data_IF_647755937481
#
_entry.id   IF_647755937481
#
_cell.length_a   1.000
_cell.length_b   1.000
_cell.length_c   1.000
_cell.angle_alpha   90.00
_cell.angle_beta   90.00
_cell.angle_gamma   90.00
#
_symmetry.space_group_name_H-M   'P 1'
#
loop_
_entity.id
_entity.type
_entity.pdbx_description
1 polymer ?
2 non-polymer ?
3 non-polymer ?
4 water ?
#
# COMPACT_ATOMS: atom_id res chain seq x y z
N UNK A 1 3.10 6.14 -4.04
CA UNK A 1 2.65 6.54 -5.40
C UNK A 1 2.42 8.06 -5.53
N UNK A 2 2.14 8.75 -4.43
CA UNK A 2 1.74 10.17 -4.32
C UNK A 2 1.94 10.66 -2.88
N UNK A 3 1.65 11.93 -2.54
CA UNK A 3 2.09 12.54 -1.28
C UNK A 3 1.45 11.98 0.01
N UNK A 4 0.30 11.32 -0.12
CA UNK A 4 -0.35 10.60 1.00
C UNK A 4 0.48 9.39 1.38
N UNK A 5 0.90 8.63 0.36
CA UNK A 5 1.76 7.43 0.53
C UNK A 5 3.15 7.85 1.03
N UNK A 6 3.65 8.99 0.58
CA UNK A 6 4.90 9.62 1.08
C UNK A 6 4.87 9.82 2.61
N UNK A 7 3.83 10.45 3.11
CA UNK A 7 3.71 10.72 4.58
C UNK A 7 3.55 9.38 5.32
N UNK A 8 2.71 8.49 4.81
CA UNK A 8 2.51 7.17 5.44
C UNK A 8 3.84 6.43 5.56
N UNK A 9 4.63 6.39 4.47
CA UNK A 9 5.92 5.68 4.44
C UNK A 9 6.86 6.27 5.47
N UNK A 10 6.88 7.59 5.57
CA UNK A 10 7.79 8.30 6.53
C UNK A 10 7.46 7.87 7.97
N UNK A 11 6.19 7.70 8.28
CA UNK A 11 5.73 7.21 9.61
C UNK A 11 6.11 5.75 9.76
N UNK A 12 5.82 4.89 8.77
CA UNK A 12 6.11 3.46 8.93
C UNK A 12 7.60 3.22 9.15
N UNK A 13 8.47 3.95 8.42
CA UNK A 13 9.92 3.60 8.35
C UNK A 13 10.61 3.99 9.65
N UNK A 14 10.05 4.88 10.47
CA UNK A 14 10.72 5.31 11.70
C UNK A 14 9.89 5.08 12.98
N UNK A 15 8.56 4.98 12.86
CA UNK A 15 7.69 5.04 14.06
C UNK A 15 6.87 3.77 14.22
N UNK A 16 7.25 2.65 13.64
CA UNK A 16 6.50 1.38 13.85
C UNK A 16 7.46 0.27 14.24
N UNK A 17 6.91 -0.68 15.01
CA UNK A 17 7.57 -1.95 15.38
C UNK A 17 6.54 -3.04 15.16
N UNK A 18 7.01 -4.28 15.09
CA UNK A 18 6.10 -5.44 15.10
C UNK A 18 5.94 -5.87 16.56
N UNK A 19 4.72 -5.79 17.07
CA UNK A 19 4.42 -6.24 18.45
C UNK A 19 3.76 -7.62 18.39
N UNK A 20 4.17 -8.51 19.29
CA UNK A 20 3.60 -9.89 19.36
C UNK A 20 3.17 -10.20 20.80
N UNK A 21 1.85 -10.40 20.98
CA UNK A 21 1.24 -10.83 22.26
C UNK A 21 0.76 -12.29 22.05
N UNK A 22 0.14 -12.86 23.06
CA UNK A 22 -0.48 -14.22 22.96
C UNK A 22 -1.72 -14.19 22.05
N UNK A 23 -2.22 -13.00 21.69
CA UNK A 23 -3.37 -12.79 20.77
C UNK A 23 -2.94 -12.53 19.32
N UNK A 24 -1.65 -12.45 19.00
CA UNK A 24 -1.14 -12.34 17.62
C UNK A 24 -0.04 -11.32 17.44
N UNK A 25 0.27 -11.07 16.18
CA UNK A 25 1.20 -10.03 15.72
C UNK A 25 0.40 -8.79 15.31
N UNK A 26 0.85 -7.61 15.76
CA UNK A 26 0.18 -6.31 15.48
C UNK A 26 1.21 -5.29 14.98
N UNK A 27 0.79 -4.46 14.04
CA UNK A 27 1.44 -3.17 13.78
C UNK A 27 1.34 -2.39 15.09
N UNK A 28 2.45 -1.79 15.52
CA UNK A 28 2.46 -0.94 16.74
C UNK A 28 3.12 0.38 16.37
N UNK A 29 2.41 1.46 16.66
CA UNK A 29 2.86 2.86 16.44
C UNK A 29 3.59 3.35 17.68
N UNK A 30 4.87 3.73 17.48
CA UNK A 30 5.61 4.47 18.53
C UNK A 30 5.34 5.96 18.40
N UNK A 31 5.06 6.63 19.52
CA UNK A 31 4.60 8.04 19.47
C UNK A 31 5.72 8.98 19.95
N UNK A 32 6.40 8.64 21.05
CA UNK A 32 7.51 9.47 21.58
C UNK A 32 8.19 8.64 22.66
N UNK A 33 9.47 8.94 22.92
CA UNK A 33 10.25 8.31 24.02
C UNK A 33 10.13 6.79 23.88
N UNK A 34 9.58 6.06 24.87
CA UNK A 34 9.41 4.59 24.78
C UNK A 34 7.90 4.27 24.82
N UNK A 35 7.06 5.21 24.40
CA UNK A 35 5.57 5.14 24.50
C UNK A 35 5.03 4.78 23.11
N UNK A 36 4.24 3.72 23.05
CA UNK A 36 3.59 3.26 21.81
C UNK A 36 2.11 2.99 22.08
N UNK A 37 1.38 2.69 21.02
CA UNK A 37 -0.07 2.34 21.10
C UNK A 37 -0.32 1.03 20.37
N UNK A 38 -1.37 0.35 20.81
CA UNK A 38 -1.79 -0.94 20.23
C UNK A 38 -3.28 -1.08 20.51
N UNK A 39 -4.06 -1.83 19.68
CA UNK A 39 -5.46 -2.07 20.07
C UNK A 39 -5.55 -2.81 21.40
N UNK A 40 -6.56 -2.42 22.21
CA UNK A 40 -6.72 -3.01 23.56
C UNK A 40 -7.01 -4.52 23.46
N UNK A 41 -7.63 -4.98 22.38
CA UNK A 41 -7.87 -6.44 22.20
C UNK A 41 -6.57 -7.25 21.98
N UNK A 42 -5.40 -6.63 21.82
CA UNK A 42 -4.10 -7.33 21.83
C UNK A 42 -3.79 -7.94 23.20
N UNK A 43 -4.44 -7.48 24.28
CA UNK A 43 -4.28 -8.01 25.66
C UNK A 43 -2.81 -7.98 26.11
N UNK A 44 -2.21 -6.79 26.09
CA UNK A 44 -0.80 -6.61 26.49
C UNK A 44 -0.65 -7.07 27.95
N UNK A 45 0.38 -7.85 28.23
CA UNK A 45 0.73 -8.26 29.60
C UNK A 45 2.00 -7.63 30.09
N UNK A 46 2.72 -8.35 30.96
CA UNK A 46 3.94 -7.87 31.64
C UNK A 46 5.14 -7.94 30.67
N UNK A 47 5.07 -8.82 29.68
CA UNK A 47 6.13 -9.08 28.66
C UNK A 47 5.46 -9.04 27.27
N UNK A 48 6.13 -8.42 26.32
CA UNK A 48 5.66 -8.36 24.91
C UNK A 48 6.90 -8.61 24.02
N UNK A 49 6.71 -9.12 22.81
CA UNK A 49 7.83 -9.23 21.84
C UNK A 49 7.77 -8.01 20.92
N UNK A 50 8.90 -7.32 20.71
CA UNK A 50 9.01 -6.11 19.87
C UNK A 50 10.08 -6.45 18.83
N UNK A 51 9.70 -6.62 17.56
CA UNK A 51 10.63 -7.06 16.48
C UNK A 51 11.35 -8.35 16.96
N UNK A 52 10.61 -9.25 17.59
CA UNK A 52 11.01 -10.63 18.03
C UNK A 52 12.00 -10.61 19.19
N UNK A 53 12.08 -9.52 19.92
CA UNK A 53 12.91 -9.40 21.15
C UNK A 53 11.98 -9.30 22.37
N UNK A 54 12.25 -10.16 23.34
CA UNK A 54 11.52 -10.17 24.63
C UNK A 54 11.72 -8.83 25.34
N UNK A 55 10.62 -8.15 25.65
CA UNK A 55 10.64 -6.74 26.16
C UNK A 55 9.68 -6.61 27.37
N UNK A 56 10.18 -6.09 28.47
CA UNK A 56 9.35 -5.83 29.65
C UNK A 56 8.43 -4.66 29.36
N UNK A 57 7.18 -4.77 29.78
CA UNK A 57 6.19 -3.66 29.73
C UNK A 57 6.28 -2.88 31.05
N UNK A 58 6.69 -1.62 30.99
CA UNK A 58 6.84 -0.76 32.20
C UNK A 58 5.48 -0.25 32.64
N UNK A 59 4.54 -0.02 31.71
CA UNK A 59 3.16 0.42 32.01
C UNK A 59 2.27 0.09 30.83
N UNK A 60 1.01 -0.25 31.06
CA UNK A 60 0.01 -0.44 29.99
C UNK A 60 -1.34 0.12 30.48
N UNK A 61 -1.93 1.06 29.76
CA UNK A 61 -3.20 1.68 30.18
C UNK A 61 -4.23 1.60 29.05
N UNK A 62 -5.29 0.82 29.27
CA UNK A 62 -6.45 0.71 28.36
C UNK A 62 -7.29 1.96 28.50
N UNK A 63 -7.32 2.82 27.52
CA UNK A 63 -8.02 4.12 27.64
C UNK A 63 -9.53 3.95 27.56
N UNK A 64 -10.24 4.78 28.35
CA UNK A 64 -11.71 4.87 28.33
C UNK A 64 -12.08 6.34 28.34
N UNK A 65 -13.18 6.74 27.74
CA UNK A 65 -13.62 8.15 27.83
C UNK A 65 -14.24 8.44 29.22
N UNK A 66 -14.59 9.70 29.43
CA UNK A 66 -15.02 10.12 30.78
C UNK A 66 -16.44 9.64 31.06
N UNK A 67 -17.16 9.11 30.09
CA UNK A 67 -18.35 8.23 30.33
C UNK A 67 -17.96 6.77 30.71
N UNK A 68 -16.68 6.42 30.87
CA UNK A 68 -16.23 5.04 31.21
C UNK A 68 -16.68 4.14 30.04
N UNK A 69 -16.54 4.62 28.79
CA UNK A 69 -16.74 3.79 27.57
C UNK A 69 -15.37 3.45 26.95
N UNK A 70 -15.21 2.20 26.53
CA UNK A 70 -14.01 1.71 25.83
C UNK A 70 -13.63 2.67 24.69
N UNK A 71 -12.33 2.99 24.56
CA UNK A 71 -11.77 3.67 23.35
C UNK A 71 -10.94 2.72 22.47
N UNK A 72 -10.64 1.50 22.92
CA UNK A 72 -9.92 0.45 22.16
C UNK A 72 -8.45 0.80 21.91
N UNK A 73 -7.92 1.82 22.63
CA UNK A 73 -6.49 2.20 22.55
C UNK A 73 -5.84 1.75 23.87
N UNK A 74 -4.75 1.01 23.82
CA UNK A 74 -3.85 0.79 24.98
C UNK A 74 -2.53 1.57 24.71
N UNK A 75 -2.14 2.39 25.68
CA UNK A 75 -0.84 3.10 25.67
C UNK A 75 0.12 2.24 26.45
N UNK A 76 1.24 1.89 25.82
CA UNK A 76 2.25 0.95 26.38
C UNK A 76 3.57 1.70 26.52
N UNK A 77 4.18 1.67 27.71
CA UNK A 77 5.57 2.14 27.86
C UNK A 77 6.46 0.90 27.85
N UNK A 78 7.45 0.84 26.95
CA UNK A 78 8.29 -0.34 26.70
C UNK A 78 9.64 -0.15 27.42
N UNK A 79 10.16 -1.20 28.03
CA UNK A 79 11.56 -1.20 28.54
C UNK A 79 12.54 -1.42 27.40
N UNK A 80 12.62 -0.46 26.50
CA UNK A 80 13.43 -0.54 25.27
C UNK A 80 14.65 0.37 25.44
N UNK A 81 15.74 0.06 24.73
CA UNK A 81 17.03 0.79 24.86
C UNK A 81 17.08 1.95 23.87
N UNK A 82 15.98 2.30 23.21
CA UNK A 82 16.01 3.28 22.11
C UNK A 82 14.68 4.02 22.16
N UNK A 83 14.68 5.35 21.94
CA UNK A 83 13.45 6.16 21.84
C UNK A 83 12.93 6.20 20.40
N UNK A 84 11.64 6.46 20.29
CA UNK A 84 10.97 6.77 19.01
C UNK A 84 11.19 8.25 18.70
N UNK A 85 11.27 8.56 17.42
CA UNK A 85 11.08 9.95 16.93
C UNK A 85 9.78 10.49 17.54
N UNK A 86 9.79 11.69 18.08
CA UNK A 86 8.58 12.31 18.63
C UNK A 86 7.69 12.78 17.47
N UNK A 87 6.52 12.15 17.31
CA UNK A 87 5.52 12.53 16.26
C UNK A 87 4.25 13.10 16.87
N UNK A 88 4.27 13.54 18.12
CA UNK A 88 3.03 14.08 18.75
C UNK A 88 2.51 15.32 18.01
N UNK A 89 3.37 16.10 17.35
CA UNK A 89 2.88 17.27 16.59
C UNK A 89 2.10 16.89 15.33
N UNK A 90 2.03 15.61 14.94
CA UNK A 90 1.20 15.15 13.80
C UNK A 90 -0.16 14.63 14.28
N UNK A 91 -0.44 14.68 15.59
CA UNK A 91 -1.72 14.16 16.13
C UNK A 91 -2.75 15.28 16.11
N UNK A 92 -3.99 14.97 15.68
CA UNK A 92 -5.10 15.93 15.76
C UNK A 92 -5.42 16.30 17.21
N UNK A 93 -5.90 17.53 17.40
CA UNK A 93 -6.33 17.96 18.74
C UNK A 93 -7.81 17.60 18.99
N UNK A 94 -8.63 17.49 17.95
CA UNK A 94 -10.09 17.26 18.13
C UNK A 94 -10.60 16.14 17.23
N UNK A 95 -11.79 15.64 17.54
CA UNK A 95 -12.50 14.65 16.73
C UNK A 95 -12.86 15.32 15.40
N UNK A 96 -12.73 14.61 14.29
CA UNK A 96 -12.94 15.21 12.96
C UNK A 96 -13.18 14.12 11.93
N UNK A 97 -13.67 14.54 10.77
CA UNK A 97 -13.74 13.74 9.53
C UNK A 97 -12.52 14.12 8.66
N UNK A 98 -12.17 13.27 7.71
CA UNK A 98 -10.94 13.46 6.90
C UNK A 98 -11.19 13.04 5.46
N UNK A 99 -10.45 13.61 4.53
CA UNK A 99 -10.40 13.04 3.16
C UNK A 99 -9.08 12.29 2.91
N UNK A 100 -9.17 11.29 2.04
CA UNK A 100 -8.02 10.73 1.31
C UNK A 100 -7.01 10.22 2.34
N UNK A 101 -7.42 9.24 3.13
CA UNK A 101 -6.54 8.59 4.14
C UNK A 101 -5.88 7.34 3.55
N UNK A 102 -4.77 6.95 4.18
CA UNK A 102 -4.01 5.70 3.89
C UNK A 102 -3.96 4.92 5.19
N UNK A 103 -4.21 3.62 5.08
CA UNK A 103 -3.99 2.63 6.16
C UNK A 103 -2.72 1.86 5.85
N UNK A 104 -1.76 1.87 6.77
CA UNK A 104 -0.44 1.23 6.58
C UNK A 104 -0.20 0.14 7.63
N UNK A 105 0.28 -1.01 7.18
CA UNK A 105 0.49 -2.21 8.02
C UNK A 105 1.88 -2.72 7.77
N UNK A 106 2.52 -3.21 8.82
CA UNK A 106 3.80 -3.90 8.67
C UNK A 106 3.89 -5.07 9.66
N UNK A 107 3.66 -6.29 9.16
CA UNK A 107 3.80 -7.51 9.98
C UNK A 107 4.56 -8.56 9.16
N UNK A 108 4.84 -9.72 9.76
CA UNK A 108 5.32 -10.94 9.01
C UNK A 108 4.34 -11.35 7.87
N UNK A 109 3.04 -11.33 8.09
CA UNK A 109 1.98 -11.70 7.12
C UNK A 109 1.83 -10.60 6.03
N UNK A 110 1.98 -9.33 6.41
CA UNK A 110 1.70 -8.17 5.51
C UNK A 110 2.81 -7.12 5.66
N UNK A 111 4.02 -7.37 5.12
CA UNK A 111 5.09 -6.37 5.13
C UNK A 111 4.87 -5.27 4.08
N UNK A 112 5.18 -4.03 4.49
CA UNK A 112 5.20 -2.88 3.56
C UNK A 112 3.85 -2.77 2.83
N UNK A 113 2.74 -2.93 3.54
CA UNK A 113 1.37 -2.82 2.99
C UNK A 113 0.83 -1.41 3.19
N UNK A 114 0.31 -0.80 2.12
CA UNK A 114 -0.33 0.53 2.13
C UNK A 114 -1.65 0.44 1.37
N UNK A 115 -2.73 0.95 1.95
CA UNK A 115 -4.11 0.87 1.34
C UNK A 115 -4.71 2.27 1.29
N UNK A 116 -5.05 2.83 0.11
CA UNK A 116 -5.78 4.10 0.03
C UNK A 116 -7.25 3.79 0.36
N UNK A 117 -7.69 4.23 1.53
CA UNK A 117 -9.06 3.89 2.05
C UNK A 117 -10.05 5.00 1.72
N UNK A 118 -9.63 6.18 1.27
CA UNK A 118 -10.49 7.28 0.84
C UNK A 118 -11.02 8.05 2.02
N UNK A 119 -12.29 8.44 1.95
CA UNK A 119 -12.92 9.33 2.95
C UNK A 119 -13.09 8.61 4.30
N UNK A 120 -12.78 9.33 5.36
CA UNK A 120 -12.92 8.83 6.76
C UNK A 120 -14.01 9.63 7.50
N UNK A 121 -15.03 8.93 7.98
CA UNK A 121 -16.17 9.50 8.71
C UNK A 121 -15.87 9.45 10.23
N UNK A 122 -16.16 10.54 10.93
CA UNK A 122 -16.29 10.49 12.41
C UNK A 122 -17.57 9.71 12.69
N UNK A 123 -17.46 8.42 12.87
CA UNK A 123 -18.59 7.48 13.04
C UNK A 123 -19.15 7.59 14.47
N UNK A 124 -18.26 7.67 15.45
CA UNK A 124 -18.63 7.82 16.87
C UNK A 124 -18.79 6.48 17.54
N UNK A 125 -20.05 6.12 17.83
CA UNK A 125 -20.36 4.89 18.58
C UNK A 125 -20.30 3.67 17.65
N UNK A 126 -19.67 2.61 18.16
CA UNK A 126 -19.63 1.29 17.50
C UNK A 126 -19.70 0.23 18.58
N UNK A 127 -20.55 -0.76 18.34
CA UNK A 127 -20.51 -2.04 19.09
C UNK A 127 -19.46 -2.94 18.45
N UNK A 128 -18.24 -2.90 18.98
CA UNK A 128 -17.06 -3.53 18.43
C UNK A 128 -16.82 -4.88 19.10
N UNK A 129 -17.10 -6.00 18.39
CA UNK A 129 -16.94 -7.33 19.02
C UNK A 129 -17.80 -7.50 20.26
N UNK A 130 -18.97 -6.87 20.31
CA UNK A 130 -19.84 -6.87 21.52
C UNK A 130 -19.50 -5.78 22.54
N UNK A 131 -18.46 -4.98 22.33
CA UNK A 131 -18.06 -3.97 23.34
C UNK A 131 -18.46 -2.58 22.84
N UNK A 132 -19.33 -1.83 23.54
CA UNK A 132 -19.63 -0.43 23.20
C UNK A 132 -18.30 0.37 23.17
N UNK A 133 -18.07 1.05 22.06
CA UNK A 133 -16.80 1.77 21.81
C UNK A 133 -17.09 3.17 21.29
N UNK A 134 -16.35 4.20 21.72
CA UNK A 134 -16.53 5.58 21.23
C UNK A 134 -15.33 6.02 20.36
N UNK A 135 -15.48 7.20 19.78
CA UNK A 135 -14.42 7.87 18.94
C UNK A 135 -13.93 6.98 17.80
N UNK A 136 -14.85 6.29 17.16
CA UNK A 136 -14.53 5.44 15.99
C UNK A 136 -14.59 6.25 14.69
N UNK A 137 -13.55 6.06 13.88
CA UNK A 137 -13.44 6.50 12.48
C UNK A 137 -13.85 5.32 11.60
N UNK A 138 -14.54 5.62 10.50
CA UNK A 138 -14.95 4.57 9.52
C UNK A 138 -14.50 4.94 8.11
N UNK A 139 -14.10 3.92 7.38
CA UNK A 139 -13.69 4.03 5.95
C UNK A 139 -14.28 2.83 5.23
N UNK A 140 -14.59 3.07 3.95
CA UNK A 140 -15.34 2.08 3.14
C UNK A 140 -14.29 1.26 2.43
N UNK A 141 -13.52 0.48 3.15
CA UNK A 141 -12.60 -0.54 2.57
C UNK A 141 -12.82 -1.85 3.32
N UNK A 142 -12.89 -2.99 2.57
CA UNK A 142 -12.99 -4.33 3.13
C UNK A 142 -11.66 -4.85 3.70
N UNK A 143 -11.31 -4.27 4.85
CA UNK A 143 -10.12 -4.64 5.69
C UNK A 143 -10.30 -6.07 6.26
N UNK A 144 -9.18 -6.73 6.55
CA UNK A 144 -9.11 -8.18 6.85
C UNK A 144 -8.25 -8.38 8.10
N UNK A 145 -8.41 -9.55 8.72
CA UNK A 145 -7.54 -10.03 9.81
C UNK A 145 -6.09 -9.83 9.34
N UNK A 146 -5.23 -9.41 10.27
CA UNK A 146 -3.83 -9.04 10.03
C UNK A 146 -3.60 -7.54 10.01
N UNK A 147 -4.66 -6.71 9.90
CA UNK A 147 -4.51 -5.24 9.74
C UNK A 147 -4.69 -4.48 11.07
N UNK A 148 -5.05 -5.15 12.19
CA UNK A 148 -5.25 -4.43 13.48
C UNK A 148 -3.93 -3.81 13.91
N UNK A 149 -4.02 -2.55 14.36
CA UNK A 149 -2.84 -1.77 14.77
C UNK A 149 -2.37 -0.93 13.59
N UNK A 150 -2.89 -1.21 12.36
CA UNK A 150 -2.44 -0.44 11.20
C UNK A 150 -2.61 1.02 11.45
N UNK A 151 -1.73 1.85 10.85
CA UNK A 151 -1.75 3.31 11.10
C UNK A 151 -2.60 3.98 10.03
N UNK A 152 -3.50 4.84 10.46
CA UNK A 152 -4.34 5.69 9.55
C UNK A 152 -3.76 7.09 9.53
N UNK A 153 -3.38 7.56 8.33
CA UNK A 153 -2.76 8.89 8.14
C UNK A 153 -3.50 9.65 7.04
N UNK A 154 -3.40 10.96 7.12
CA UNK A 154 -3.54 11.82 5.93
C UNK A 154 -2.17 12.48 5.72
N UNK A 155 -2.02 13.29 4.67
CA UNK A 155 -0.84 14.20 4.58
C UNK A 155 -0.85 15.09 5.84
N UNK A 156 0.20 14.93 6.60
CA UNK A 156 0.55 15.77 7.72
C UNK A 156 -0.06 15.29 9.00
N UNK A 157 -0.98 14.28 9.00
CA UNK A 157 -1.64 13.88 10.27
C UNK A 157 -1.70 12.37 10.47
N UNK A 158 -1.41 11.94 11.70
CA UNK A 158 -1.60 10.54 12.16
C UNK A 158 -2.91 10.53 12.93
N UNK A 159 -3.98 9.91 12.38
CA UNK A 159 -5.35 10.17 12.92
C UNK A 159 -5.93 8.96 13.66
N UNK A 160 -5.35 7.77 13.58
CA UNK A 160 -6.00 6.62 14.22
C UNK A 160 -5.21 5.33 14.02
N UNK A 161 -5.67 4.30 14.70
CA UNK A 161 -5.16 2.93 14.52
C UNK A 161 -6.35 1.99 14.26
N UNK A 162 -6.19 1.15 13.24
CA UNK A 162 -7.21 0.16 12.79
C UNK A 162 -7.53 -0.82 13.93
N UNK A 163 -8.84 -1.02 14.24
CA UNK A 163 -9.24 -1.92 15.38
C UNK A 163 -10.29 -2.94 14.92
N UNK A 164 -10.85 -2.82 13.72
CA UNK A 164 -11.87 -3.80 13.29
C UNK A 164 -12.49 -3.54 11.94
N UNK A 165 -13.41 -4.44 11.55
CA UNK A 165 -14.12 -4.30 10.26
C UNK A 165 -15.36 -5.16 10.26
N UNK A 166 -16.27 -4.95 9.31
CA UNK A 166 -17.52 -5.77 9.16
C UNK A 166 -17.54 -6.45 7.78
N UNK A 167 -16.41 -6.55 7.10
CA UNK A 167 -16.31 -7.17 5.77
C UNK A 167 -16.39 -6.15 4.64
N UNK A 168 -17.15 -5.07 4.79
CA UNK A 168 -17.27 -3.97 3.80
C UNK A 168 -16.66 -2.63 4.28
N UNK A 169 -16.81 -2.33 5.57
CA UNK A 169 -16.21 -1.13 6.23
C UNK A 169 -15.06 -1.53 7.17
N UNK A 170 -14.14 -0.58 7.40
CA UNK A 170 -13.06 -0.72 8.40
C UNK A 170 -13.22 0.38 9.42
N UNK A 171 -12.75 0.12 10.63
CA UNK A 171 -12.92 1.02 11.80
C UNK A 171 -11.57 1.25 12.49
N UNK A 172 -11.33 2.53 12.81
CA UNK A 172 -10.11 2.91 13.54
C UNK A 172 -10.50 3.63 14.83
N UNK A 173 -9.69 3.46 15.86
CA UNK A 173 -9.77 4.29 17.08
C UNK A 173 -9.01 5.58 16.83
N UNK A 174 -9.62 6.72 17.17
CA UNK A 174 -8.95 8.02 17.03
C UNK A 174 -7.69 8.09 17.88
N UNK A 175 -6.67 8.79 17.38
CA UNK A 175 -5.56 9.27 18.23
C UNK A 175 -5.73 10.78 18.38
N UNK A 176 -5.68 11.24 19.60
CA UNK A 176 -5.77 12.66 19.95
C UNK A 176 -4.48 13.08 20.68
N UNK A 177 -4.03 14.29 20.39
CA UNK A 177 -2.84 14.87 21.07
C UNK A 177 -2.95 14.74 22.61
N UNK A 178 -4.14 14.95 23.16
CA UNK A 178 -4.37 14.95 24.63
C UNK A 178 -4.10 13.59 25.28
N UNK A 179 -4.03 12.49 24.53
CA UNK A 179 -3.72 11.17 25.11
C UNK A 179 -2.23 11.09 25.55
N UNK A 180 -1.36 11.96 25.03
CA UNK A 180 0.13 11.81 25.10
C UNK A 180 0.83 13.06 25.65
N UNK A 181 0.11 13.89 26.40
CA UNK A 181 0.71 14.99 27.21
C UNK A 181 1.41 14.34 28.43
N UNK A 182 2.45 14.99 28.98
CA UNK A 182 3.30 14.49 30.11
C UNK A 182 3.93 15.66 30.90
N UNK B 2 -0.64 -13.41 1.56
CA UNK B 2 -0.35 -14.87 1.72
C UNK B 2 0.47 -15.41 0.56
N UNK B 3 -0.09 -16.36 -0.24
CA UNK B 3 0.52 -16.73 -1.53
C UNK B 3 0.51 -15.49 -2.44
N UNK B 4 -0.54 -14.67 -2.35
CA UNK B 4 -0.69 -13.39 -3.09
C UNK B 4 0.41 -12.39 -2.76
N UNK B 5 0.64 -12.09 -1.46
CA UNK B 5 1.77 -11.23 -1.02
C UNK B 5 3.12 -11.86 -1.31
N UNK B 6 3.34 -13.17 -1.10
CA UNK B 6 4.55 -13.88 -1.55
C UNK B 6 4.78 -13.63 -3.04
N UNK B 7 3.76 -13.91 -3.85
CA UNK B 7 3.86 -13.84 -5.32
C UNK B 7 4.26 -12.39 -5.70
N UNK B 8 3.58 -11.39 -5.18
CA UNK B 8 3.86 -9.98 -5.52
C UNK B 8 5.32 -9.68 -5.17
N UNK B 9 5.80 -10.14 -4.00
CA UNK B 9 7.22 -9.91 -3.59
C UNK B 9 8.22 -10.60 -4.50
N UNK B 10 7.92 -11.84 -4.95
CA UNK B 10 8.80 -12.66 -5.83
C UNK B 10 8.96 -11.99 -7.20
N UNK B 11 7.87 -11.41 -7.69
CA UNK B 11 7.91 -10.65 -8.97
C UNK B 11 8.66 -9.31 -8.77
N UNK B 12 8.37 -8.61 -7.69
CA UNK B 12 9.07 -7.34 -7.33
C UNK B 12 10.58 -7.61 -7.33
N UNK B 13 11.00 -8.60 -6.55
CA UNK B 13 12.42 -8.86 -6.23
C UNK B 13 13.23 -9.13 -7.51
N UNK B 14 12.77 -9.99 -8.39
CA UNK B 14 13.57 -10.43 -9.54
C UNK B 14 13.19 -9.68 -10.84
N UNK B 15 11.96 -9.17 -10.96
CA UNK B 15 11.44 -8.71 -12.28
C UNK B 15 11.10 -7.21 -12.32
N UNK B 16 11.33 -6.43 -11.27
CA UNK B 16 10.93 -5.00 -11.26
C UNK B 16 12.20 -4.15 -11.14
N UNK B 17 12.39 -3.18 -12.03
CA UNK B 17 13.50 -2.21 -12.00
C UNK B 17 12.95 -0.79 -11.98
N UNK B 18 13.80 0.19 -11.67
CA UNK B 18 13.40 1.61 -11.67
C UNK B 18 13.82 2.19 -13.02
N UNK B 19 12.86 2.63 -13.83
CA UNK B 19 13.15 3.21 -15.17
C UNK B 19 13.00 4.72 -15.04
N UNK B 20 13.94 5.49 -15.60
CA UNK B 20 13.84 6.97 -15.57
C UNK B 20 13.94 7.47 -17.02
N UNK B 21 12.87 8.13 -17.46
CA UNK B 21 12.77 8.79 -18.79
C UNK B 21 12.88 10.30 -18.57
N UNK B 22 12.70 11.07 -19.64
CA UNK B 22 12.61 12.54 -19.57
C UNK B 22 11.53 12.94 -18.56
N UNK B 23 10.50 12.09 -18.35
CA UNK B 23 9.33 12.44 -17.50
C UNK B 23 9.56 12.11 -16.01
N UNK B 24 10.60 11.38 -15.68
CA UNK B 24 10.93 10.95 -14.31
C UNK B 24 10.86 9.43 -14.15
N UNK B 25 10.52 8.96 -12.95
CA UNK B 25 10.74 7.54 -12.57
C UNK B 25 9.41 6.78 -12.67
N UNK B 26 9.55 5.56 -13.21
CA UNK B 26 8.45 4.62 -13.43
C UNK B 26 8.88 3.24 -12.92
N UNK B 27 7.94 2.54 -12.29
CA UNK B 27 8.06 1.10 -12.02
C UNK B 27 8.06 0.35 -13.38
N UNK B 28 9.10 -0.39 -13.67
CA UNK B 28 9.22 -1.10 -14.95
C UNK B 28 9.24 -2.62 -14.66
N UNK B 29 8.46 -3.39 -15.43
CA UNK B 29 8.46 -4.86 -15.36
C UNK B 29 9.32 -5.45 -16.47
N UNK B 30 10.36 -6.19 -16.08
CA UNK B 30 11.09 -7.04 -17.03
C UNK B 30 10.38 -8.36 -17.21
N UNK B 31 10.19 -8.77 -18.46
CA UNK B 31 9.34 -9.94 -18.79
C UNK B 31 10.21 -11.17 -19.15
N UNK B 32 11.22 -10.99 -19.97
CA UNK B 32 12.13 -12.07 -20.43
C UNK B 32 13.30 -11.46 -21.18
N UNK B 33 14.45 -12.16 -21.28
CA UNK B 33 15.60 -11.64 -22.05
C UNK B 33 15.86 -10.17 -21.66
N UNK B 34 15.96 -9.25 -22.63
CA UNK B 34 16.13 -7.80 -22.30
C UNK B 34 14.84 -7.02 -22.65
N UNK B 35 13.71 -7.69 -22.53
CA UNK B 35 12.38 -7.14 -22.90
C UNK B 35 11.64 -6.74 -21.65
N UNK B 36 11.19 -5.49 -21.59
CA UNK B 36 10.46 -4.93 -20.43
C UNK B 36 9.25 -4.13 -20.93
N UNK B 37 8.38 -3.78 -20.01
CA UNK B 37 7.18 -2.97 -20.32
C UNK B 37 7.12 -1.77 -19.38
N UNK B 38 6.52 -0.70 -19.90
CA UNK B 38 6.38 0.58 -19.17
C UNK B 38 5.14 1.25 -19.78
N UNK B 39 4.40 2.11 -19.06
CA UNK B 39 3.29 2.85 -19.66
C UNK B 39 3.75 3.74 -20.82
N UNK B 40 2.91 3.83 -21.86
CA UNK B 40 3.25 4.64 -23.06
C UNK B 40 3.47 6.11 -22.66
N UNK B 41 2.75 6.61 -21.64
CA UNK B 41 2.89 8.02 -21.22
C UNK B 41 4.27 8.30 -20.63
N UNK B 42 5.15 7.30 -20.39
CA UNK B 42 6.53 7.54 -19.89
C UNK B 42 7.40 8.22 -20.95
N UNK B 43 6.99 8.14 -22.22
CA UNK B 43 7.71 8.83 -23.36
C UNK B 43 9.16 8.34 -23.42
N UNK B 44 9.29 7.03 -23.62
CA UNK B 44 10.61 6.39 -23.77
C UNK B 44 11.32 6.96 -25.01
N UNK B 45 12.58 7.31 -24.83
CA UNK B 45 13.42 7.84 -25.92
C UNK B 45 14.44 6.84 -26.35
N UNK B 46 15.57 7.36 -26.82
CA UNK B 46 16.69 6.52 -27.33
C UNK B 46 17.48 5.97 -26.15
N UNK B 47 17.51 6.72 -25.05
CA UNK B 47 18.30 6.35 -23.84
C UNK B 47 17.33 6.37 -22.66
N UNK B 48 17.50 5.42 -21.77
CA UNK B 48 16.75 5.35 -20.49
C UNK B 48 17.74 5.05 -19.35
N UNK B 49 17.38 5.44 -18.13
CA UNK B 49 18.13 4.99 -16.93
C UNK B 49 17.41 3.78 -16.31
N UNK B 50 18.15 2.72 -16.05
CA UNK B 50 17.63 1.46 -15.42
C UNK B 50 18.41 1.31 -14.10
N UNK B 51 17.77 1.51 -12.95
CA UNK B 51 18.46 1.52 -11.64
C UNK B 51 19.66 2.48 -11.67
N UNK B 52 19.45 3.66 -12.26
CA UNK B 52 20.39 4.81 -12.30
C UNK B 52 21.55 4.55 -13.27
N UNK B 53 21.48 3.49 -14.10
CA UNK B 53 22.47 3.20 -15.18
C UNK B 53 21.94 3.67 -16.54
N UNK B 54 22.63 4.60 -17.20
CA UNK B 54 22.36 5.01 -18.61
C UNK B 54 22.35 3.78 -19.53
N UNK B 55 21.23 3.52 -20.24
CA UNK B 55 20.99 2.27 -21.01
C UNK B 55 20.39 2.64 -22.38
N UNK B 56 21.02 2.18 -23.45
CA UNK B 56 20.44 2.36 -24.80
C UNK B 56 19.14 1.57 -24.89
N UNK B 57 18.09 2.20 -25.41
CA UNK B 57 16.84 1.48 -25.79
C UNK B 57 16.97 1.05 -27.27
N UNK B 58 17.08 -0.25 -27.52
CA UNK B 58 17.30 -0.74 -28.90
C UNK B 58 16.01 -0.67 -29.72
N UNK B 59 14.87 -0.86 -29.05
CA UNK B 59 13.55 -0.90 -29.71
C UNK B 59 12.50 -0.47 -28.69
N UNK B 60 11.52 0.32 -29.15
CA UNK B 60 10.34 0.70 -28.35
C UNK B 60 9.10 0.54 -29.25
N UNK B 61 8.11 -0.19 -28.78
CA UNK B 61 6.82 -0.39 -29.48
C UNK B 61 5.68 0.12 -28.59
N UNK B 62 4.99 1.17 -29.03
CA UNK B 62 3.77 1.68 -28.37
C UNK B 62 2.61 0.79 -28.84
N UNK B 63 2.19 -0.19 -28.04
CA UNK B 63 1.27 -1.25 -28.51
C UNK B 63 -0.12 -0.70 -28.85
N UNK B 64 -0.66 -1.24 -29.93
CA UNK B 64 -2.07 -1.04 -30.38
C UNK B 64 -2.66 -2.40 -30.75
N UNK B 65 -3.96 -2.55 -30.63
CA UNK B 65 -4.62 -3.82 -30.97
C UNK B 65 -5.01 -3.82 -32.46
N UNK B 66 -5.68 -4.89 -32.86
CA UNK B 66 -6.01 -5.07 -34.30
C UNK B 66 -7.20 -4.19 -34.74
N UNK B 67 -7.87 -3.49 -33.83
CA UNK B 67 -8.77 -2.38 -34.18
C UNK B 67 -7.98 -1.06 -34.36
N UNK B 68 -6.65 -1.10 -34.26
CA UNK B 68 -5.77 0.09 -34.33
C UNK B 68 -6.11 1.05 -33.19
N UNK B 69 -6.29 0.51 -31.99
CA UNK B 69 -6.60 1.30 -30.80
C UNK B 69 -5.43 1.17 -29.81
N UNK B 70 -5.09 2.28 -29.20
CA UNK B 70 -4.05 2.34 -28.13
C UNK B 70 -4.33 1.30 -27.05
N UNK B 71 -3.25 0.68 -26.54
CA UNK B 71 -3.28 -0.20 -25.32
C UNK B 71 -2.50 0.42 -24.14
N UNK B 72 -1.76 1.51 -24.36
CA UNK B 72 -1.05 2.29 -23.34
C UNK B 72 0.13 1.50 -22.74
N UNK B 73 0.58 0.45 -23.39
CA UNK B 73 1.79 -0.36 -22.99
C UNK B 73 2.83 -0.07 -24.03
N UNK B 74 4.05 0.23 -23.62
CA UNK B 74 5.20 0.25 -24.52
C UNK B 74 6.14 -0.90 -24.15
N UNK B 75 6.44 -1.75 -25.14
CA UNK B 75 7.44 -2.82 -24.98
C UNK B 75 8.79 -2.24 -25.37
N UNK B 76 9.80 -2.42 -24.53
CA UNK B 76 11.19 -1.95 -24.80
C UNK B 76 12.17 -3.14 -24.82
N UNK B 77 13.17 -3.06 -25.70
CA UNK B 77 14.33 -3.98 -25.77
C UNK B 77 15.55 -3.20 -25.34
N UNK B 78 16.17 -3.60 -24.24
CA UNK B 78 17.22 -2.80 -23.56
C UNK B 78 18.61 -3.35 -23.97
N UNK B 79 19.58 -2.45 -24.16
CA UNK B 79 21.02 -2.81 -24.35
C UNK B 79 21.68 -2.98 -22.97
N UNK B 80 21.53 -4.15 -22.33
CA UNK B 80 22.14 -4.48 -21.01
C UNK B 80 22.49 -5.97 -20.94
N UNK B 81 23.52 -6.28 -20.14
CA UNK B 81 24.06 -7.66 -20.03
C UNK B 81 23.03 -8.53 -19.30
N UNK B 82 22.45 -8.01 -18.22
CA UNK B 82 21.47 -8.76 -17.37
C UNK B 82 20.30 -9.20 -18.25
N UNK B 83 19.93 -10.48 -18.14
CA UNK B 83 18.67 -11.00 -18.69
C UNK B 83 17.65 -11.08 -17.55
N UNK B 84 16.40 -10.76 -17.83
CA UNK B 84 15.30 -10.88 -16.84
C UNK B 84 14.87 -12.35 -16.72
N UNK B 85 14.51 -12.75 -15.51
CA UNK B 85 13.85 -14.06 -15.24
C UNK B 85 12.59 -14.15 -16.10
N UNK B 86 12.45 -15.21 -16.92
CA UNK B 86 11.26 -15.38 -17.79
C UNK B 86 10.01 -15.59 -16.94
N UNK B 87 8.99 -14.71 -17.09
CA UNK B 87 7.69 -14.75 -16.37
C UNK B 87 6.54 -14.81 -17.36
N UNK B 88 6.81 -15.12 -18.63
CA UNK B 88 5.73 -15.20 -19.67
C UNK B 88 4.67 -16.23 -19.31
N UNK B 89 5.05 -17.30 -18.60
CA UNK B 89 4.09 -18.33 -18.16
C UNK B 89 3.12 -17.83 -17.10
N UNK B 90 3.34 -16.65 -16.48
CA UNK B 90 2.40 -16.06 -15.51
C UNK B 90 1.46 -14.99 -16.12
N UNK B 91 1.56 -14.79 -17.44
CA UNK B 91 0.69 -13.80 -18.15
C UNK B 91 -0.59 -14.47 -18.58
N UNK B 92 -1.75 -13.85 -18.33
CA UNK B 92 -3.04 -14.38 -18.79
C UNK B 92 -3.10 -14.51 -20.32
N UNK B 93 -3.79 -15.56 -20.76
CA UNK B 93 -3.99 -15.81 -22.21
C UNK B 93 -5.13 -14.92 -22.71
N UNK B 94 -6.10 -14.63 -21.85
CA UNK B 94 -7.39 -13.98 -22.21
C UNK B 94 -7.67 -12.78 -21.32
N UNK B 95 -8.54 -11.89 -21.77
CA UNK B 95 -9.14 -10.80 -20.97
C UNK B 95 -9.98 -11.42 -19.84
N UNK B 96 -9.93 -10.87 -18.63
CA UNK B 96 -10.63 -11.49 -17.48
C UNK B 96 -10.80 -10.48 -16.33
N UNK B 97 -11.71 -10.81 -15.40
CA UNK B 97 -11.89 -10.16 -14.07
C UNK B 97 -11.08 -10.96 -13.03
N UNK B 98 -10.72 -10.32 -11.92
CA UNK B 98 -9.84 -10.93 -10.87
C UNK B 98 -10.26 -10.46 -9.47
N UNK B 99 -9.94 -11.27 -8.45
CA UNK B 99 -10.08 -10.82 -7.04
C UNK B 99 -8.72 -10.76 -6.35
N UNK B 100 -8.66 -9.97 -5.30
CA UNK B 100 -7.53 -10.05 -4.32
C UNK B 100 -6.23 -9.68 -5.05
N UNK B 101 -6.26 -8.61 -5.85
CA UNK B 101 -5.04 -8.16 -6.56
C UNK B 101 -4.20 -7.24 -5.68
N UNK B 102 -2.92 -7.19 -5.99
CA UNK B 102 -1.90 -6.35 -5.33
C UNK B 102 -1.21 -5.52 -6.42
N UNK B 103 -1.08 -4.24 -6.18
CA UNK B 103 -0.32 -3.27 -6.98
C UNK B 103 1.01 -3.04 -6.26
N UNK B 104 2.13 -3.30 -6.95
CA UNK B 104 3.50 -3.23 -6.38
C UNK B 104 4.32 -2.13 -7.08
N UNK B 105 4.64 -1.10 -6.27
CA UNK B 105 5.32 0.15 -6.68
C UNK B 105 6.80 0.05 -6.32
N UNK B 106 7.68 0.44 -7.21
CA UNK B 106 9.11 0.43 -6.94
C UNK B 106 9.78 1.64 -7.63
N UNK B 107 10.10 2.70 -6.86
CA UNK B 107 10.85 3.87 -7.36
C UNK B 107 11.87 4.28 -6.31
N UNK B 108 12.65 5.32 -6.59
CA UNK B 108 13.62 5.83 -5.57
C UNK B 108 12.86 6.37 -4.37
N UNK B 109 11.72 7.02 -4.63
CA UNK B 109 10.86 7.63 -3.58
C UNK B 109 10.07 6.55 -2.81
N UNK B 110 9.64 5.48 -3.49
CA UNK B 110 8.69 4.45 -3.00
C UNK B 110 9.33 3.09 -3.27
N UNK B 111 10.34 2.68 -2.51
CA UNK B 111 11.01 1.43 -2.74
C UNK B 111 10.13 0.29 -2.22
N UNK B 112 10.04 -0.84 -2.88
CA UNK B 112 9.27 -1.96 -2.21
C UNK B 112 7.95 -1.58 -1.49
N UNK B 113 6.94 -0.94 -2.12
CA UNK B 113 5.59 -0.61 -1.56
C UNK B 113 4.48 -1.53 -2.18
N UNK B 114 3.62 -2.18 -1.39
CA UNK B 114 2.56 -3.14 -1.83
C UNK B 114 1.19 -2.58 -1.47
N UNK B 115 0.32 -2.41 -2.47
CA UNK B 115 -1.00 -1.76 -2.32
C UNK B 115 -2.06 -2.77 -2.70
N UNK B 116 -2.69 -3.45 -1.72
CA UNK B 116 -3.80 -4.37 -1.96
C UNK B 116 -4.91 -3.51 -2.57
N UNK B 117 -5.38 -3.86 -3.75
CA UNK B 117 -6.43 -3.06 -4.42
C UNK B 117 -7.75 -3.84 -4.43
N UNK B 118 -7.67 -5.17 -4.31
CA UNK B 118 -8.83 -6.06 -4.16
C UNK B 118 -9.39 -6.44 -5.50
N UNK B 119 -10.66 -6.15 -5.68
CA UNK B 119 -11.43 -6.63 -6.86
C UNK B 119 -11.02 -5.81 -8.09
N UNK B 120 -10.72 -6.54 -9.14
CA UNK B 120 -10.29 -5.96 -10.46
C UNK B 120 -11.32 -6.34 -11.53
N UNK B 121 -11.91 -5.33 -12.18
CA UNK B 121 -12.89 -5.50 -13.28
C UNK B 121 -12.20 -5.39 -14.65
N UNK B 122 -12.57 -6.22 -15.61
CA UNK B 122 -12.39 -5.97 -17.05
C UNK B 122 -13.28 -4.80 -17.46
N UNK B 123 -12.74 -3.60 -17.46
CA UNK B 123 -13.49 -2.33 -17.65
C UNK B 123 -13.62 -2.11 -19.17
N UNK B 124 -12.56 -2.40 -19.93
CA UNK B 124 -12.50 -2.35 -21.37
C UNK B 124 -12.09 -0.99 -21.89
N UNK B 125 -13.05 -0.22 -22.42
CA UNK B 125 -12.80 1.05 -23.12
C UNK B 125 -12.64 2.17 -22.10
N UNK B 126 -11.62 3.02 -22.29
CA UNK B 126 -11.39 4.22 -21.47
C UNK B 126 -10.82 5.30 -22.38
N UNK B 127 -11.37 6.49 -22.28
CA UNK B 127 -10.74 7.69 -22.88
C UNK B 127 -9.70 8.19 -21.89
N UNK B 128 -8.45 7.86 -22.13
CA UNK B 128 -7.33 8.15 -21.19
C UNK B 128 -6.52 9.34 -21.68
N UNK B 129 -6.68 10.50 -21.02
CA UNK B 129 -6.00 11.75 -21.41
C UNK B 129 -6.37 12.19 -22.82
N UNK B 130 -7.59 11.85 -23.25
CA UNK B 130 -8.11 12.17 -24.58
C UNK B 130 -7.82 11.10 -25.63
N UNK B 131 -7.11 10.02 -25.28
CA UNK B 131 -6.82 8.90 -26.21
C UNK B 131 -7.73 7.71 -25.92
N UNK B 132 -8.53 7.25 -26.91
CA UNK B 132 -9.30 6.01 -26.81
C UNK B 132 -8.35 4.82 -26.58
N UNK B 133 -8.63 4.04 -25.52
CA UNK B 133 -7.76 2.97 -24.99
C UNK B 133 -8.61 1.72 -24.77
N UNK B 134 -8.05 0.56 -25.12
CA UNK B 134 -8.72 -0.72 -24.87
C UNK B 134 -8.02 -1.49 -23.74
N UNK B 135 -8.68 -2.58 -23.32
CA UNK B 135 -8.15 -3.63 -22.39
C UNK B 135 -7.73 -3.00 -21.06
N UNK B 136 -8.54 -2.10 -20.55
CA UNK B 136 -8.32 -1.48 -19.22
C UNK B 136 -8.94 -2.35 -18.14
N UNK B 137 -8.14 -2.60 -17.10
CA UNK B 137 -8.58 -3.16 -15.80
C UNK B 137 -8.86 -2.02 -14.84
N UNK B 138 -9.89 -2.16 -13.98
CA UNK B 138 -10.22 -1.08 -13.06
C UNK B 138 -10.32 -1.65 -11.63
N UNK B 139 -9.86 -0.86 -10.68
CA UNK B 139 -9.97 -1.18 -9.23
C UNK B 139 -10.27 0.13 -8.50
N UNK B 140 -10.87 0.02 -7.31
CA UNK B 140 -11.02 1.21 -6.45
C UNK B 140 -9.64 1.77 -6.13
N UNK B 141 -9.50 3.08 -6.11
CA UNK B 141 -8.21 3.78 -5.85
C UNK B 141 -8.50 5.23 -5.50
N UNK B 142 -9.09 5.48 -4.29
CA UNK B 142 -9.56 6.82 -3.88
C UNK B 142 -8.44 7.71 -3.36
N UNK B 143 -7.60 8.17 -4.27
CA UNK B 143 -6.33 8.87 -4.03
C UNK B 143 -5.93 9.47 -5.38
N UNK B 144 -5.27 10.61 -5.34
CA UNK B 144 -4.61 11.18 -6.54
C UNK B 144 -3.17 10.68 -6.47
N UNK B 145 -2.87 9.65 -7.26
CA UNK B 145 -1.54 9.04 -7.44
C UNK B 145 -0.80 9.77 -8.59
N UNK B 146 0.53 9.82 -8.50
CA UNK B 146 1.42 10.28 -9.58
C UNK B 146 1.52 9.25 -10.70
N UNK B 147 2.48 9.50 -11.58
CA UNK B 147 2.62 8.78 -12.87
C UNK B 147 3.35 7.44 -12.71
N UNK B 148 4.05 7.17 -11.60
CA UNK B 148 5.13 6.16 -11.57
C UNK B 148 4.55 4.76 -11.83
N UNK B 149 3.28 4.54 -11.53
CA UNK B 149 2.64 3.22 -11.77
C UNK B 149 3.23 2.07 -10.96
N UNK B 150 3.07 0.83 -11.47
CA UNK B 150 3.31 -0.36 -10.66
C UNK B 150 2.71 -1.59 -11.31
N UNK B 151 3.08 -2.72 -10.77
CA UNK B 151 2.74 -4.02 -11.39
C UNK B 151 1.54 -4.59 -10.65
N UNK B 152 0.53 -5.07 -11.36
CA UNK B 152 -0.68 -5.68 -10.74
C UNK B 152 -0.60 -7.22 -10.88
N UNK B 153 -0.71 -7.86 -9.71
CA UNK B 153 -0.61 -9.34 -9.61
C UNK B 153 -1.80 -9.88 -8.86
N UNK B 154 -2.09 -11.14 -9.12
CA UNK B 154 -2.99 -11.97 -8.28
C UNK B 154 -2.16 -13.16 -7.83
N UNK B 155 -2.70 -14.07 -7.05
CA UNK B 155 -1.98 -15.34 -6.82
C UNK B 155 -1.79 -15.99 -8.20
N UNK B 156 -0.56 -16.19 -8.61
CA UNK B 156 -0.24 -16.98 -9.79
C UNK B 156 -0.17 -16.23 -11.08
N UNK B 157 -0.59 -14.95 -11.14
CA UNK B 157 -0.65 -14.25 -12.45
C UNK B 157 -0.12 -12.82 -12.34
N UNK B 158 0.57 -12.42 -13.39
CA UNK B 158 0.93 -10.98 -13.60
C UNK B 158 -0.06 -10.38 -14.62
N UNK B 159 -0.97 -9.56 -14.18
CA UNK B 159 -2.19 -9.26 -14.98
C UNK B 159 -2.11 -7.89 -15.65
N UNK B 160 -1.29 -6.95 -15.18
CA UNK B 160 -1.33 -5.62 -15.80
C UNK B 160 -0.31 -4.69 -15.16
N UNK B 161 -0.19 -3.50 -15.73
CA UNK B 161 0.64 -2.39 -15.17
C UNK B 161 -0.26 -1.16 -15.05
N UNK B 162 -0.15 -0.44 -13.94
CA UNK B 162 -0.97 0.77 -13.62
C UNK B 162 -0.66 1.91 -14.61
N UNK B 163 -1.69 2.45 -15.25
CA UNK B 163 -1.49 3.50 -16.29
C UNK B 163 -2.22 4.81 -15.96
N UNK B 164 -3.13 4.86 -14.99
CA UNK B 164 -3.83 6.11 -14.65
C UNK B 164 -4.89 5.97 -13.59
N UNK B 165 -5.69 7.02 -13.43
CA UNK B 165 -6.78 6.98 -12.45
C UNK B 165 -7.54 8.31 -12.43
N UNK B 166 -8.75 8.31 -11.85
CA UNK B 166 -9.66 9.50 -11.87
C UNK B 166 -9.95 10.01 -10.46
N UNK B 167 -9.11 9.67 -9.45
CA UNK B 167 -9.24 10.08 -8.02
C UNK B 167 -10.19 9.18 -7.20
N UNK B 168 -10.99 8.35 -7.87
CA UNK B 168 -11.89 7.34 -7.30
C UNK B 168 -11.48 5.94 -7.74
N UNK B 169 -11.10 5.80 -9.02
CA UNK B 169 -10.76 4.49 -9.61
C UNK B 169 -9.34 4.55 -10.13
N UNK B 170 -8.70 3.40 -10.16
CA UNK B 170 -7.37 3.18 -10.73
C UNK B 170 -7.51 2.28 -11.96
N UNK B 171 -6.64 2.52 -12.94
CA UNK B 171 -6.70 1.81 -14.27
C UNK B 171 -5.35 1.21 -14.58
N UNK B 172 -5.36 -0.04 -15.02
CA UNK B 172 -4.19 -0.78 -15.47
C UNK B 172 -4.42 -1.25 -16.88
N UNK B 173 -3.38 -1.29 -17.68
CA UNK B 173 -3.35 -1.94 -19.00
C UNK B 173 -3.13 -3.43 -18.80
N UNK B 174 -3.95 -4.26 -19.44
CA UNK B 174 -3.76 -5.72 -19.37
C UNK B 174 -2.41 -6.13 -19.96
N UNK B 175 -1.76 -7.13 -19.36
CA UNK B 175 -0.69 -7.87 -20.03
C UNK B 175 -1.27 -9.22 -20.44
N UNK B 176 -1.03 -9.56 -21.70
CA UNK B 176 -1.50 -10.83 -22.30
C UNK B 176 -0.28 -11.59 -22.82
N UNK B 177 -0.40 -12.92 -22.79
CA UNK B 177 0.70 -13.80 -23.19
C UNK B 177 1.08 -13.52 -24.65
N UNK B 178 0.08 -13.22 -25.46
CA UNK B 178 0.29 -13.05 -26.93
C UNK B 178 1.11 -11.81 -27.25
N UNK B 179 1.35 -10.89 -26.31
CA UNK B 179 2.14 -9.68 -26.64
C UNK B 179 3.64 -9.98 -26.77
N UNK B 180 4.06 -11.15 -26.24
CA UNK B 180 5.48 -11.52 -26.03
C UNK B 180 5.84 -12.85 -26.72
N UNK B 181 4.90 -13.50 -27.41
CA UNK B 181 5.20 -14.66 -28.30
C UNK B 181 5.92 -14.17 -29.58
X LIG C 1 6.85 14.26 6.83
X LIG C 1 7.03 15.62 6.16
X LIG C 1 5.94 15.84 5.12
X LIG C 1 7.79 14.09 8.00
X LIG C 1 5.60 14.57 4.46
X LIG C 1 4.20 15.67 0.80
X LIG C 1 3.25 15.03 3.86
X LIG C 1 5.02 15.73 2.06
X LIG C 1 6.75 13.65 4.39
X LIG C 1 7.08 13.15 5.79
X LIG C 1 4.49 13.26 2.69
X LIG C 1 8.21 15.01 8.66
X LIG C 1 8.08 12.85 8.21
X LIG C 1 4.46 14.56 3.28
X LIG D 1 15.01 3.65 13.35
X LIG D 1 15.55 3.55 11.93
X LIG D 1 15.99 2.51 14.30
X LIG D 1 13.49 2.71 13.36
X LIG E 1 8.01 -8.62 -27.78
X LIG E 1 9.21 -7.97 -28.45
X LIG E 1 8.54 -10.23 -27.30
X LIG E 1 6.90 -9.08 -29.10
#
# INVERSE_FOLDING_TARGET
>A
MGPGFDFAQAIMKKNTVIARTEKGEFTMLGVYDRVAVIPTHASVGEIIYINDVETRVLDACALRDLTDTNLEITIVKLDRNQKFRDIRHFLPRCEDDYNDAVLSVHTSKFPNMYIPVGQVTNYGFLNLGGTPTHRILMYNFPTRAGQCGGVVTTTGKVIGIHVGGNGAQGFAAMLLHSYFTD
>B
MGPGFDFAQAIMKKNTVIARTEKGEFTMLGVYDRVAVIPTHASVGEIIYINDVETRVLDACALRDLTDTNLEITIVKLDRNQKFRDIRHFLPRCEDDYNDAVLSVHTSKFPNMYIPVGQVTNYGFLNLGGTPTHRILMYNFPTRAGQCGGVVTTTGKVIGIHVGGNGAQGFAAMLLHSYFTD
>C hetero
1 TE0 C4 C5 C6 C7 N C O C1 C2 C3 O1 O2 O3 S
>D hetero
1 DMS S O C1 C2
>E hetero
1 DMS S O C1 C2
#
